data_IF_241019247708
#
_entry.id   IF_241019247708
#
_cell.length_a   1.000
_cell.length_b   1.000
_cell.length_c   1.000
_cell.angle_alpha   90.00
_cell.angle_beta   90.00
_cell.angle_gamma   90.00
#
_symmetry.space_group_name_H-M   'P 1'
#
loop_
_entity.id
_entity.type
_entity.pdbx_description
1 polymer ?
#
# COMPACT_ATOMS: atom_id res chain seq x y z
N UNK A 1 21.32 -6.46 -21.59
CA UNK A 1 20.78 -7.02 -20.53
C UNK A 1 20.42 -5.69 -20.16
N UNK A 2 19.29 -4.76 -20.24
CA UNK A 2 18.96 -3.53 -19.38
C UNK A 2 17.23 -3.09 -19.60
N UNK A 3 16.58 -3.97 -20.20
CA UNK A 3 15.29 -4.30 -20.70
C UNK A 3 14.05 -4.65 -19.07
N UNK A 4 14.65 -5.83 -18.94
CA UNK A 4 13.96 -6.78 -17.52
C UNK A 4 13.85 -6.19 -16.44
N UNK A 5 14.41 -5.08 -16.15
CA UNK A 5 13.90 -4.36 -14.77
C UNK A 5 12.89 -3.02 -14.29
N UNK A 6 13.28 -2.48 -15.72
CA UNK A 6 11.36 -1.58 -15.95
C UNK A 6 10.74 -2.23 -15.98
N UNK A 7 10.15 -3.62 -16.87
CA UNK A 7 9.50 -4.37 -16.77
C UNK A 7 8.55 -4.80 -15.75
N UNK A 8 9.58 -5.18 -14.71
CA UNK A 8 9.29 -5.75 -13.94
C UNK A 8 8.51 -4.45 -12.68
N UNK A 9 9.37 -3.34 -12.44
CA UNK A 9 8.77 -2.63 -11.79
C UNK A 9 7.01 -2.05 -11.96
N UNK A 10 7.35 -1.68 -13.71
CA UNK A 10 5.56 -1.47 -14.40
C UNK A 10 5.00 -2.25 -14.32
N UNK A 11 5.18 -3.59 -14.10
CA UNK A 11 4.25 -4.96 -13.62
C UNK A 11 3.89 -4.93 -11.95
N UNK A 12 4.78 -4.60 -11.13
CA UNK A 12 4.24 -4.84 -9.93
C UNK A 12 3.77 -3.61 -9.56
N UNK A 13 3.61 -2.43 -10.16
CA UNK A 13 3.14 -1.14 -10.18
C UNK A 13 1.84 -1.53 -10.37
N UNK A 14 1.56 -2.26 -11.85
CA UNK A 14 0.33 -2.60 -12.67
C UNK A 14 -0.07 -3.08 -11.40
N UNK A 15 0.30 -4.64 -10.72
CA UNK A 15 -0.17 -5.61 -9.94
C UNK A 15 -0.67 -4.99 -8.58
N UNK A 16 0.05 -3.43 -7.99
CA UNK A 16 -0.39 -2.54 -6.76
C UNK A 16 -1.95 -2.21 -7.21
N UNK A 17 -1.55 -1.34 -8.54
CA UNK A 17 -2.60 -0.50 -8.58
C UNK A 17 -4.20 -1.35 -8.68
N UNK A 18 -3.83 -2.83 -9.45
CA UNK A 18 -5.18 -3.83 -9.76
C UNK A 18 -5.47 -3.63 -8.53
N UNK A 19 -4.53 -4.22 -7.56
CA UNK A 19 -4.98 -4.84 -5.96
C UNK A 19 -5.43 -3.74 -5.23
N UNK A 20 -5.09 -2.43 -5.21
CA UNK A 20 -5.78 -1.06 -4.46
C UNK A 20 -7.08 -0.66 -5.37
N UNK A 21 -7.05 -1.14 -6.40
CA UNK A 21 -7.92 -0.56 -7.17
C UNK A 21 -9.54 -1.76 -6.89
N UNK A 22 -9.10 -2.92 -7.09
CA UNK A 22 -9.97 -4.15 -6.94
C UNK A 22 -10.93 -3.86 -5.30
N UNK A 23 -10.43 -3.83 -4.38
CA UNK A 23 -10.57 -3.31 -3.06
C UNK A 23 -12.03 -2.62 -3.48
N UNK A 24 -11.98 -1.11 -4.11
CA UNK A 24 -13.19 -0.17 -3.72
C UNK A 24 -13.87 -0.83 -5.30
N UNK A 25 -13.93 -1.84 -6.09
CA UNK A 25 -14.62 -2.14 -7.53
C UNK A 25 -15.20 -3.27 -7.15
N UNK A 26 -14.50 -4.42 -6.58
CA UNK A 26 -15.55 -5.47 -6.07
C UNK A 26 -16.59 -5.58 -5.11
N UNK A 27 -16.28 -4.60 -3.90
CA UNK A 27 -17.13 -4.15 -2.79
C UNK A 27 -16.82 -2.69 -2.11
N UNK A 28 -17.48 -1.57 -3.00
CA UNK A 28 -17.56 -0.25 -2.27
C UNK A 28 -18.23 -0.21 -1.61
N UNK A 29 -19.22 -1.05 -0.57
CA UNK A 29 -20.06 -0.87 0.41
C UNK A 29 -19.17 -1.29 1.45
N UNK A 30 -18.90 -2.59 1.19
CA UNK A 30 -17.72 -2.69 2.96
C UNK A 30 -16.41 -1.93 2.55
N UNK A 31 -16.16 -1.80 1.73
CA UNK A 31 -14.86 -0.94 1.25
C UNK A 31 -15.47 0.79 2.48
N UNK A 32 -16.30 1.09 1.71
CA UNK A 32 -16.76 2.45 2.92
C UNK A 32 -17.08 2.46 3.95
N UNK A 33 -17.57 1.29 4.49
CA UNK A 33 -17.92 0.61 5.78
C UNK A 33 -17.15 0.89 6.47
N UNK A 34 -15.86 -0.11 5.99
CA UNK A 34 -14.04 -0.16 6.61
C UNK A 34 -13.45 1.12 6.70
N UNK A 35 -13.65 2.01 5.90
CA UNK A 35 -12.79 3.36 6.05
C UNK A 35 -13.77 4.17 7.17
N UNK A 36 -15.47 4.37 6.91
CA UNK A 36 -15.90 4.82 7.84
C UNK A 36 -16.11 4.31 9.60
N UNK A 37 -15.59 3.37 9.56
CA UNK A 37 -15.26 2.70 11.24
C UNK A 37 -14.15 3.39 11.26
N UNK A 38 -13.06 3.57 10.44
CA UNK A 38 -11.43 3.94 10.70
C UNK A 38 -11.82 5.62 10.82
N UNK A 39 -12.39 5.97 10.19
CA UNK A 39 -12.50 7.54 10.35
C UNK A 39 -13.69 7.70 11.64
N UNK A 40 -14.79 6.85 12.31
CA UNK A 40 -15.42 6.71 13.66
C UNK A 40 -13.88 6.55 14.47
N UNK A 41 -13.10 6.34 14.56
CA UNK A 41 -11.91 5.80 15.75
C UNK A 41 -11.52 7.22 16.22
N UNK A 42 -11.29 7.58 17.15
CA UNK A 42 -10.96 8.84 17.63
C UNK A 42 -9.32 8.97 17.22
N UNK A 43 -9.71 10.03 16.90
CA UNK A 43 -8.00 10.72 16.01
C UNK A 43 -6.73 10.67 16.47
N UNK A 44 -6.63 10.03 17.80
CA UNK A 44 -5.31 9.56 18.33
C UNK A 44 -4.75 7.63 17.69
N UNK A 45 -5.73 7.15 17.60
CA UNK A 45 -5.64 5.92 17.28
C UNK A 45 -5.39 5.85 15.75
N UNK A 46 -6.27 6.89 14.90
CA UNK A 46 -5.63 7.16 13.92
C UNK A 46 -4.83 7.13 13.31
N UNK A 47 -4.06 8.80 14.18
CA UNK A 47 -2.31 9.11 14.27
C UNK A 47 -1.38 7.92 14.57
N UNK A 48 -1.71 6.95 15.02
CA UNK A 48 -1.50 5.95 15.49
C UNK A 48 -1.29 4.54 14.42
N UNK A 49 -2.09 4.66 13.55
CA UNK A 49 -2.22 3.58 12.80
C UNK A 49 -1.49 3.78 11.69
N UNK A 50 -1.84 5.54 11.20
CA UNK A 50 -0.92 6.22 10.45
C UNK A 50 0.36 6.47 10.55
N UNK A 51 0.83 6.31 11.65
CA UNK A 51 2.14 6.68 11.72
C UNK A 51 2.96 5.08 12.19
N UNK A 52 2.12 3.99 12.15
CA UNK A 52 2.84 2.59 11.97
C UNK A 52 2.75 2.03 11.07
N UNK A 53 1.97 2.55 10.06
CA UNK A 53 1.66 2.42 8.47
C UNK A 53 2.81 3.22 7.93
N UNK A 54 3.40 4.75 8.18
CA UNK A 54 4.97 5.26 7.56
C UNK A 54 5.68 4.53 8.36
N UNK A 55 5.65 4.08 9.13
CA UNK A 55 7.23 3.09 9.90
C UNK A 55 7.26 1.63 8.92
N UNK A 56 5.84 1.45 8.89
CA UNK A 56 5.61 -0.13 8.40
C UNK A 56 6.22 -0.17 6.79
N UNK A 57 5.85 0.81 6.36
CA UNK A 57 6.43 1.24 4.87
C UNK A 57 7.44 1.59 4.55
N UNK A 58 8.17 2.80 5.25
CA UNK A 58 9.56 3.18 5.72
C UNK A 58 10.09 1.54 5.70
N UNK A 59 10.44 0.69 6.35
CA UNK A 59 11.15 -0.47 6.62
C UNK A 59 10.91 -1.11 5.27
N UNK A 60 9.81 -1.21 5.03
CA UNK A 60 9.48 -2.05 3.58
C UNK A 60 10.11 -1.55 2.84
N UNK A 61 10.15 -0.03 2.47
CA UNK A 61 11.00 0.70 1.64
C UNK A 61 12.45 1.00 1.33
N UNK A 62 13.05 0.65 2.65
CA UNK A 62 14.26 0.22 3.09
C UNK A 62 14.70 -1.35 2.68
N UNK A 63 14.31 -1.99 3.13
CA UNK A 63 14.57 -3.77 3.09
C UNK A 63 14.15 -4.08 1.16
N UNK A 64 12.98 -3.49 0.38
CA UNK A 64 13.09 -3.44 -0.92
C UNK A 64 14.56 -2.80 -1.53
N UNK A 65 14.47 -1.63 -1.37
CA UNK A 65 15.54 -0.42 -1.75
C UNK A 65 17.12 -1.28 -1.47
N UNK A 66 17.06 -2.47 -0.55
CA UNK A 66 18.72 -3.06 0.17
C UNK A 66 18.37 -4.11 -0.94
N UNK A 67 17.53 -4.88 -1.29
CA UNK A 67 17.35 -6.23 -1.60
C UNK A 67 17.75 -5.74 -3.33
N UNK A 68 17.24 -4.32 -3.96
CA UNK A 68 17.14 -3.92 -5.31
C UNK A 68 19.00 -3.36 -5.65
N UNK A 69 19.59 -3.09 -4.23
CA UNK A 69 20.78 -2.27 -4.57
C UNK A 69 22.24 -3.40 -4.61
N UNK A 70 21.65 -5.23 -4.38
CA UNK A 70 22.52 -5.23 -4.20
C UNK A 70 23.10 -6.49 -5.64
#
# INVERSE_FOLDING_TARGET
MGQTMNSTILLALGLVLVLEGLGPMLYPKAWRKMIQAMTQLPDATLRRFGGGLVVAGCVIYYMLRSHMGS
#
